data_IF_459817075716
#
_entry.id   IF_459817075716
#
_cell.length_a   1.000
_cell.length_b   1.000
_cell.length_c   1.000
_cell.angle_alpha   90.00
_cell.angle_beta   90.00
_cell.angle_gamma   90.00
#
_symmetry.space_group_name_H-M   'P 1'
#
loop_
_entity.id
_entity.type
_entity.pdbx_description
1 polymer ?
#
# COMPACT_ATOMS: atom_id res chain seq x y z
N UNK A 1 -9.55 15.68 0.40
CA UNK A 1 -8.26 16.14 1.03
C UNK A 1 -7.34 16.97 0.10
N UNK A 2 -7.52 16.54 -1.48
CA UNK A 2 -6.24 17.51 -2.08
C UNK A 2 -6.55 18.59 -2.26
N UNK A 3 -7.87 19.30 -2.37
CA UNK A 3 -8.72 20.46 -2.53
C UNK A 3 -8.12 21.38 -1.27
N UNK A 4 -8.21 21.05 0.00
CA UNK A 4 -8.37 20.94 1.20
C UNK A 4 -7.24 21.98 1.58
N UNK A 5 -5.90 20.75 0.92
CA UNK A 5 -4.28 21.20 1.29
C UNK A 5 -3.81 22.35 -0.07
N UNK A 6 -4.66 22.23 -1.34
CA UNK A 6 -4.31 23.44 -2.08
C UNK A 6 -4.65 24.80 -1.99
N UNK A 7 -6.00 24.78 -1.38
CA UNK A 7 -6.24 26.12 -0.63
C UNK A 7 -5.27 26.87 0.78
N UNK A 8 -4.90 25.55 1.13
CA UNK A 8 -3.80 26.13 2.35
C UNK A 8 -2.15 26.42 2.02
N UNK A 9 -2.06 25.82 0.87
CA UNK A 9 -0.90 25.94 0.70
C UNK A 9 0.26 24.86 0.93
N UNK A 10 -0.62 23.43 1.30
CA UNK A 10 0.34 22.42 1.99
C UNK A 10 0.40 21.14 0.83
N UNK A 11 1.68 20.81 0.62
CA UNK A 11 1.69 19.37 0.37
C UNK A 11 0.98 18.13 0.55
N UNK A 12 0.92 17.51 -0.19
CA UNK A 12 0.28 15.75 0.11
C UNK A 12 0.94 14.73 -0.49
N UNK A 13 1.34 14.00 0.75
CA UNK A 13 1.56 12.67 0.29
C UNK A 13 0.80 11.70 0.28
N UNK A 14 0.88 10.53 -0.52
CA UNK A 14 -0.47 9.58 -0.23
C UNK A 14 0.50 8.19 0.09
N UNK A 15 0.17 7.68 1.10
CA UNK A 15 0.68 6.36 1.94
C UNK A 15 0.20 5.68 0.86
N UNK A 16 0.80 4.83 0.28
CA UNK A 16 0.09 3.82 -1.16
C UNK A 16 0.58 2.25 -0.49
N UNK A 17 1.39 2.10 0.55
CA UNK A 17 1.52 0.96 1.11
C UNK A 17 1.09 -0.46 0.90
N UNK A 18 -0.26 -0.12 0.88
CA UNK A 18 -1.34 -1.09 0.54
C UNK A 18 -1.88 -0.75 -0.27
N UNK A 19 -1.53 -0.01 -1.64
CA UNK A 19 -3.38 0.13 -2.36
C UNK A 19 -2.61 -0.04 -3.66
N UNK A 20 -1.93 -1.09 -4.17
CA UNK A 20 -0.99 -1.54 -5.06
C UNK A 20 -2.34 -1.81 -6.25
N UNK A 21 -2.18 -1.04 -7.28
CA UNK A 21 -3.48 -0.77 -8.11
C UNK A 21 -4.99 -0.56 -7.51
N UNK A 22 -4.85 -0.29 -6.36
CA UNK A 22 -6.47 0.50 -5.83
C UNK A 22 -6.57 1.80 -6.63
N UNK A 23 -7.95 2.32 -7.02
CA UNK A 23 -8.62 3.64 -7.70
C UNK A 23 -9.33 4.01 -7.03
N UNK A 24 -9.65 5.57 -7.18
CA UNK A 24 -11.12 6.10 -6.90
C UNK A 24 -11.20 7.06 -8.10
N UNK A 25 -12.94 6.54 -8.18
CA UNK A 25 -13.22 7.42 -9.58
C UNK A 25 -12.32 7.40 -10.94
N UNK A 26 -12.35 5.78 -11.19
CA UNK A 26 -10.65 5.59 -12.09
C UNK A 26 -9.62 6.24 -12.24
N UNK A 27 -9.45 7.09 -11.48
CA UNK A 27 -7.99 7.53 -11.08
C UNK A 27 -7.25 6.98 -9.98
N UNK A 28 -5.95 6.18 -10.10
CA UNK A 28 -5.31 5.67 -9.80
C UNK A 28 -4.40 6.11 -8.17
N UNK A 29 -4.59 5.28 -7.07
CA UNK A 29 -4.06 6.18 -5.85
C UNK A 29 -2.51 6.42 -6.45
N UNK A 30 -1.54 7.00 -5.94
CA UNK A 30 -0.12 7.48 -6.08
C UNK A 30 -0.64 8.32 -7.28
N UNK A 31 -1.37 8.69 -7.52
CA UNK A 31 -1.14 10.28 -8.54
C UNK A 31 -1.89 11.74 -8.56
N UNK A 32 -2.69 11.38 -7.35
CA UNK A 32 -3.48 12.67 -6.66
C UNK A 32 -2.58 13.68 -6.09
N UNK A 33 -1.65 13.23 -4.96
CA UNK A 33 -0.77 13.93 -4.60
C UNK A 33 0.59 14.65 -5.18
N UNK A 34 1.53 14.89 -4.49
CA UNK A 34 2.79 15.67 -4.80
C UNK A 34 3.64 14.06 -5.10
N UNK A 35 3.11 13.89 -4.03
CA UNK A 35 4.31 12.17 -4.24
C UNK A 35 3.69 11.38 -3.24
N UNK A 36 3.70 9.73 -3.79
CA UNK A 36 3.29 8.60 -3.38
C UNK A 36 4.56 8.12 -2.62
N UNK A 37 4.10 7.19 -1.69
CA UNK A 37 4.44 6.45 -0.64
C UNK A 37 4.28 4.91 -1.30
N UNK A 38 5.01 3.85 -1.89
CA UNK A 38 4.83 2.26 -2.07
C UNK A 38 5.93 1.36 -1.20
N UNK A 39 5.78 0.38 -0.27
CA UNK A 39 6.13 -0.79 0.43
C UNK A 39 6.29 -1.83 -0.84
N UNK A 40 7.63 -1.86 -1.24
CA UNK A 40 7.71 -3.85 -1.64
C UNK A 40 7.61 -5.06 -0.91
N UNK A 41 7.08 -4.61 0.70
CA UNK A 41 7.51 -5.80 1.58
C UNK A 41 6.99 -6.80 1.49
N UNK A 42 7.62 -8.28 1.69
CA UNK A 42 7.32 -9.27 0.61
C UNK A 42 5.41 -9.89 0.72
N UNK A 43 5.11 -8.92 1.83
CA UNK A 43 3.37 -9.49 1.86
C UNK A 43 2.33 -8.61 1.36
N UNK A 44 2.89 -7.26 0.54
CA UNK A 44 2.22 -6.54 -0.31
C UNK A 44 1.64 -7.23 -1.38
N UNK A 45 0.75 -6.65 -1.89
CA UNK A 45 0.04 -6.99 -3.69
C UNK A 45 1.40 -7.01 -4.34
N UNK A 46 2.50 -6.55 -4.27
CA UNK A 46 3.32 -6.15 -5.38
C UNK A 46 4.46 -6.00 -4.52
N UNK A 47 5.23 -7.27 -3.37
CA UNK A 47 5.76 -7.35 -2.35
C UNK A 47 7.67 -8.33 -3.53
N UNK A 48 8.66 -7.46 -3.11
CA UNK A 48 9.76 -8.62 -3.21
C UNK A 48 9.92 -9.71 -2.43
N UNK A 49 11.26 -9.98 -2.25
CA UNK A 49 11.76 -10.99 -1.15
C UNK A 49 12.57 -10.41 0.40
N UNK A 50 12.43 -9.46 0.38
CA UNK A 50 12.54 -8.09 1.57
C UNK A 50 12.16 -6.93 1.49
N UNK A 51 13.25 -6.04 2.16
CA UNK A 51 12.56 -4.36 2.18
C UNK A 51 12.56 -4.00 1.36
N UNK A 52 11.93 -3.48 0.25
CA UNK A 52 12.01 -1.94 -0.50
C UNK A 52 10.58 -1.22 -0.64
N UNK A 53 10.71 0.20 -1.25
CA UNK A 53 9.24 0.68 -1.47
C UNK A 53 10.07 1.42 -2.74
N UNK A 54 9.07 2.48 -3.27
CA UNK A 54 9.05 3.74 -4.14
C UNK A 54 8.38 4.57 -3.97
N UNK A 55 8.64 5.67 -4.39
CA UNK A 55 8.52 6.98 -4.39
C UNK A 55 8.22 7.33 -5.92
N UNK A 56 6.57 7.91 -5.94
CA UNK A 56 5.76 8.57 -7.34
C UNK A 56 5.82 9.54 -6.77
N UNK A 57 6.07 10.61 -8.08
CA UNK A 57 5.70 12.07 -8.26
C UNK A 57 6.14 12.16 -9.88
N UNK A 58 4.75 13.33 -9.87
CA UNK A 58 4.98 13.58 -11.50
C UNK A 58 5.57 14.64 -11.73
N UNK A 59 5.95 15.78 -10.86
CA UNK A 59 7.01 16.83 -10.59
C UNK A 59 8.63 16.45 -10.50
N UNK A 60 9.01 17.17 -11.76
CA UNK A 60 10.17 16.18 -12.28
C UNK A 60 11.61 16.80 -10.82
N UNK A 61 11.34 18.13 -10.34
CA UNK A 61 12.27 18.74 -9.14
C UNK A 61 12.53 17.92 -8.23
N UNK A 62 10.52 17.51 -8.13
CA UNK A 62 10.82 16.22 -6.86
C UNK A 62 11.58 15.27 -6.85
N UNK A 63 10.96 14.34 -7.76
CA UNK A 63 11.70 13.48 -8.69
C UNK A 63 13.40 13.20 -8.49
N UNK A 64 13.90 15.15 -9.02
CA UNK A 64 15.19 14.62 -8.43
C UNK A 64 16.08 15.19 -7.90
N UNK A 65 15.18 15.64 -6.72
CA UNK A 65 15.77 15.72 -5.19
C UNK A 65 15.39 14.41 -4.79
N UNK A 66 14.87 13.28 -4.67
CA UNK A 66 14.38 12.33 -4.02
C UNK A 66 15.10 11.09 -4.52
N UNK A 67 16.00 11.11 -5.54
CA UNK A 67 16.62 10.74 -6.63
C UNK A 67 18.38 10.74 -5.92
N UNK A 68 18.23 12.03 -5.34
CA UNK A 68 19.48 12.68 -4.67
C UNK A 68 19.51 12.27 -3.40
N UNK A 69 18.54 12.60 -2.53
CA UNK A 69 18.32 11.63 -1.53
C UNK A 69 18.46 10.62 -1.18
N UNK A 70 18.42 9.59 -1.76
CA UNK A 70 18.03 8.00 -1.69
C UNK A 70 19.60 7.63 -1.92
N UNK A 71 21.03 8.05 -2.48
CA UNK A 71 21.89 8.41 -2.61
C UNK A 71 23.18 9.28 -2.18
N UNK A 72 22.91 9.27 -0.41
CA UNK A 72 23.67 10.53 -0.02
C UNK A 72 23.42 11.79 0.03
N UNK A 73 22.23 12.06 -0.95
CA UNK A 73 22.85 13.36 -1.24
C UNK A 73 23.45 13.68 -2.04
N UNK A 74 23.88 12.81 -3.12
CA UNK A 74 24.65 12.77 -4.39
C UNK A 74 24.06 13.75 -5.63
N UNK A 75 24.97 14.91 -6.18
CA UNK A 75 24.05 15.34 -7.37
C UNK A 75 25.52 14.50 -8.23
N UNK A 76 26.49 14.11 -8.34
CA UNK A 76 27.71 13.74 -8.50
C UNK A 76 28.10 12.60 -7.82
N UNK A 77 28.57 11.55 -8.45
CA UNK A 77 29.12 10.69 -7.72
C UNK A 77 30.21 10.94 -6.76
N UNK A 78 30.04 10.56 -5.64
CA UNK A 78 30.41 11.16 -4.00
C UNK A 78 30.67 11.97 -3.87
N UNK A 79 29.77 13.14 -4.18
CA UNK A 79 29.87 14.66 -4.21
C UNK A 79 28.61 15.12 -3.38
N UNK A 80 28.31 15.11 -2.00
CA UNK A 80 26.83 15.11 -1.26
C UNK A 80 26.44 16.83 -1.33
N UNK A 81 25.51 17.23 -2.29
CA UNK A 81 25.19 18.32 -1.56
C UNK A 81 24.01 18.99 -1.02
N UNK A 82 23.22 17.98 -0.40
CA UNK A 82 22.48 17.92 0.66
C UNK A 82 22.16 16.43 1.43
N UNK A 83 22.09 16.71 2.59
CA UNK A 83 22.06 15.55 3.54
C UNK A 83 21.03 14.07 2.75
N UNK A 84 21.90 13.41 2.85
CA UNK A 84 20.83 12.51 2.68
C UNK A 84 20.51 10.82 3.33
N UNK A 85 20.41 10.22 2.81
CA UNK A 85 20.29 8.69 3.40
C UNK A 85 20.74 7.23 1.80
N UNK A 86 21.27 5.90 2.91
CA UNK A 86 21.74 5.33 1.73
C UNK A 86 19.78 4.37 1.81
N UNK A 87 18.87 4.84 0.82
CA UNK A 87 17.82 4.02 0.26
C UNK A 87 17.48 3.39 -0.93
N UNK A 88 18.53 2.44 -0.99
CA UNK A 88 18.32 1.74 -2.35
C UNK A 88 17.39 0.76 -2.68
N UNK A 89 16.87 0.42 -3.81
CA UNK A 89 16.36 -1.00 -4.42
C UNK A 89 17.78 -1.57 -5.23
N UNK A 90 17.91 -3.23 -4.26
CA UNK A 90 18.58 -4.26 -5.67
C UNK A 90 18.37 -4.49 -6.79
N UNK A 91 19.10 -4.31 -7.77
CA UNK A 91 18.52 -5.08 -8.62
C UNK A 91 17.94 -6.09 -8.76
N UNK A 92 18.00 -7.34 -8.11
CA UNK A 92 17.37 -8.60 -7.75
C UNK A 92 16.03 -8.30 -7.62
N UNK A 93 15.65 -7.42 -6.51
CA UNK A 93 14.57 -6.75 -6.00
C UNK A 93 13.43 -6.36 -7.04
N UNK A 94 14.37 -5.64 -7.80
CA UNK A 94 13.72 -4.80 -9.06
C UNK A 94 13.47 -5.48 -10.44
N UNK A 95 14.29 -6.85 -10.72
CA UNK A 95 13.88 -8.31 -10.97
C UNK A 95 12.48 -9.12 -10.66
N UNK A 96 12.32 -9.19 -9.30
CA UNK A 96 11.26 -9.85 -9.08
C UNK A 96 10.22 -9.19 -8.97
N UNK A 97 10.03 -7.46 -8.93
CA UNK A 97 8.78 -6.97 -8.74
C UNK A 97 8.28 -6.66 -10.60
N UNK A 98 9.38 -6.67 -11.31
CA UNK A 98 9.08 -6.66 -12.83
C UNK A 98 8.24 -8.19 -13.24
N UNK A 99 8.61 -8.74 -12.57
CA UNK A 99 8.35 -10.04 -13.13
C UNK A 99 6.82 -10.46 -12.70
N UNK A 100 6.34 -9.75 -11.29
CA UNK A 100 5.02 -9.94 -10.38
C UNK A 100 3.73 -8.74 -10.68
N UNK A 101 4.61 -7.79 -11.31
CA UNK A 101 3.99 -6.89 -12.19
C UNK A 101 3.01 -6.99 -13.14
N UNK A 102 3.40 -8.17 -13.64
CA UNK A 102 2.72 -8.66 -14.94
C UNK A 102 1.33 -9.37 -14.75
N UNK A 103 1.57 -10.06 -13.64
CA UNK A 103 0.39 -10.61 -12.76
C UNK A 103 -0.67 -9.68 -11.60
N UNK A 104 -0.18 -8.36 -11.62
CA UNK A 104 -0.86 -7.92 -10.22
C UNK A 104 -2.42 -7.44 -10.36
N UNK A 105 -2.39 -7.23 -11.70
CA UNK A 105 -3.82 -7.22 -12.04
C UNK A 105 -5.26 -7.58 -11.74
N UNK A 106 -4.50 -8.92 -12.23
CA UNK A 106 -5.16 -10.59 -12.11
C UNK A 106 -5.05 -11.23 -10.32
N UNK A 107 -4.05 -10.61 -10.26
CA UNK A 107 -3.82 -11.48 -8.50
C UNK A 107 -4.82 -10.42 -8.21
N UNK A 108 -5.12 -9.01 -7.83
CA UNK A 108 -5.68 -7.91 -7.62
C UNK A 108 -7.79 -8.62 -7.77
N UNK A 109 -7.54 -8.55 -9.06
CA UNK A 109 -9.14 -9.02 -9.20
C UNK A 109 -9.96 -10.51 -8.22
N UNK A 110 -8.63 -11.76 -8.66
CA UNK A 110 -8.62 -12.71 -7.41
C UNK A 110 -8.80 -11.93 -6.45
N UNK A 111 -8.38 -10.98 -5.50
CA UNK A 111 -8.61 -10.58 -4.45
C UNK A 111 -9.66 -9.97 -4.28
N UNK A 112 -10.19 -9.30 -5.19
CA UNK A 112 -11.72 -8.98 -5.21
C UNK A 112 -12.87 -10.09 -4.79
N UNK A 113 -12.74 -11.19 -5.60
CA UNK A 113 -13.30 -12.02 -5.97
C UNK A 113 -13.68 -13.01 -4.09
N UNK A 114 -12.37 -13.02 -4.35
CA UNK A 114 -12.44 -13.79 -2.37
C UNK A 114 -12.70 -12.84 -1.77
N UNK A 115 -12.83 -11.60 -1.24
CA UNK A 115 -13.41 -10.25 -0.37
C UNK A 115 -14.76 -10.80 -0.61
N UNK A 116 -15.34 -10.95 -2.21
CA UNK A 116 -17.09 -11.13 -1.97
C UNK A 116 -18.00 -11.83 -1.90
N UNK A 117 -16.96 -13.08 -1.86
CA UNK A 117 -17.41 -14.49 -0.82
C UNK A 117 -17.18 -14.43 0.51
N UNK A 118 -16.58 -13.38 1.11
CA UNK A 118 -16.38 -13.18 2.45
C UNK A 118 -17.57 -12.39 2.78
N UNK A 119 -17.63 -10.99 2.29
CA UNK A 119 -18.78 -10.17 2.31
C UNK A 119 -20.26 -10.67 2.48
N UNK A 120 -20.65 -11.94 1.17
CA UNK A 120 -21.85 -12.39 1.45
C UNK A 120 -21.77 -13.27 2.63
N UNK A 121 -21.14 -13.99 2.88
CA UNK A 121 -21.12 -15.42 3.59
C UNK A 121 -21.14 -14.57 4.94
N UNK A 122 -20.68 -13.01 5.29
CA UNK A 122 -20.85 -11.80 6.65
C UNK A 122 -22.44 -11.56 6.79
N UNK A 123 -22.91 -11.47 5.59
CA UNK A 123 -23.74 -10.50 5.36
C UNK A 123 -24.72 -10.79 6.40
N UNK A 124 -25.73 -10.13 7.27
CA UNK A 124 -26.62 -10.08 8.34
C UNK A 124 -26.02 -10.94 9.69
N UNK A 125 -24.93 -11.17 9.78
CA UNK A 125 -23.95 -11.62 10.68
C UNK A 125 -23.16 -10.46 11.71
N UNK A 126 -23.15 -10.77 13.49
CA UNK A 126 -22.46 -10.07 14.18
C UNK A 126 -21.16 -9.08 13.64
N UNK A 127 -20.76 -9.71 12.17
CA UNK A 127 -19.44 -8.83 12.04
C UNK A 127 -19.46 -8.27 10.65
N UNK A 128 -18.83 -6.99 10.90
CA UNK A 128 -18.79 -6.14 10.09
C UNK A 128 -17.58 -6.48 9.16
N UNK A 129 -18.00 -6.47 7.75
CA UNK A 129 -17.21 -6.50 7.27
C UNK A 129 -16.61 -5.48 6.63
N UNK A 130 -15.52 -4.76 5.54
CA UNK A 130 -14.92 -3.58 5.27
C UNK A 130 -16.20 -2.77 4.18
N UNK A 131 -15.88 -1.71 4.35
CA UNK A 131 -17.03 -1.04 3.55
C UNK A 131 -16.83 -0.39 2.22
N UNK A 132 -16.46 -0.31 1.24
CA UNK A 132 -16.05 0.16 0.10
C UNK A 132 -17.13 1.06 -0.94
N UNK A 133 -16.37 2.30 -0.64
CA UNK A 133 -17.56 3.00 -1.44
C UNK A 133 -17.98 3.55 -2.77
N UNK A 134 -18.93 3.65 -3.88
CA UNK A 134 -18.89 3.79 -4.82
C UNK A 134 -17.85 4.39 -5.62
N UNK A 135 -17.42 3.66 -6.28
CA UNK A 135 -16.06 4.37 -6.97
C UNK A 135 -14.77 4.02 -6.79
N UNK A 136 -14.72 3.45 -6.00
CA UNK A 136 -13.48 2.69 -5.06
C UNK A 136 -12.99 1.49 -5.92
N UNK A 137 -11.85 1.27 -6.14
CA UNK A 137 -11.71 -0.30 -6.64
C UNK A 137 -10.37 -0.61 -5.61
N UNK A 138 -11.02 -1.02 -4.92
CA UNK A 138 -10.11 -1.56 -3.35
C UNK A 138 -9.22 -3.32 -3.97
N UNK A 139 -8.45 -2.76 -3.72
CA UNK A 139 -7.30 -4.30 -3.74
C UNK A 139 -7.23 -5.41 -2.88
N UNK A 140 -7.77 -4.83 -1.43
CA UNK A 140 -7.79 -6.49 -0.45
C UNK A 140 -6.15 -7.02 -0.46
N UNK A 141 -5.28 -5.65 -0.24
CA UNK A 141 -4.28 -6.18 0.63
C UNK A 141 -4.18 -7.13 2.33
N UNK A 142 -5.70 -6.50 3.07
CA UNK A 142 -6.20 -7.52 3.92
C UNK A 142 -7.57 -7.13 4.01
N UNK A 143 -7.90 -8.28 4.38
CA UNK A 143 -9.63 -8.21 4.75
C UNK A 143 -9.66 -7.97 5.88
N UNK A 144 -10.09 -6.79 6.51
CA UNK A 144 -10.12 -6.47 7.97
C UNK A 144 -11.59 -6.49 8.03
N UNK A 145 -12.48 -7.28 9.31
CA UNK A 145 -13.69 -7.74 10.06
C UNK A 145 -13.17 -6.59 11.31
N UNK A 146 -14.40 -6.29 11.61
CA UNK A 146 -14.96 -5.78 12.89
C UNK A 146 -15.74 -6.79 13.83
N UNK A 147 -15.35 -7.10 15.26
CA UNK A 147 -15.98 -8.29 15.66
C UNK A 147 -16.36 -7.67 16.94
N UNK A 148 -17.35 -8.02 17.73
CA UNK A 148 -17.48 -7.34 19.02
C UNK A 148 -16.96 -8.36 19.86
N UNK A 149 -16.71 -9.85 20.01
CA UNK A 149 -15.61 -10.10 20.51
C UNK A 149 -14.93 -10.87 19.72
N UNK A 150 -13.88 -9.75 19.88
CA UNK A 150 -12.23 -10.42 18.32
C UNK A 150 -11.91 -10.92 19.22
N UNK A 151 -11.38 -11.23 20.09
CA UNK A 151 -10.22 -12.03 20.88
C UNK A 151 -10.58 -13.48 20.47
N UNK A 152 -11.96 -14.03 21.08
CA UNK A 152 -12.25 -14.99 20.99
C UNK A 152 -12.78 -15.54 19.30
N UNK A 153 -13.02 -15.19 18.57
CA UNK A 153 -12.87 -15.00 17.32
C UNK A 153 -11.78 -15.34 17.13
N UNK A 154 -10.31 -14.56 17.27
CA UNK A 154 -9.13 -14.79 16.87
C UNK A 154 -9.20 -16.39 17.29
N UNK A 155 -9.05 -16.60 18.76
CA UNK A 155 -8.91 -18.22 19.25
C UNK A 155 -9.38 -19.29 18.69
N UNK A 156 -11.31 -18.99 18.43
CA UNK A 156 -11.93 -19.57 17.33
C UNK A 156 -11.70 -20.19 15.98
N UNK A 157 -10.77 -19.07 15.54
CA UNK A 157 -10.38 -19.17 13.76
C UNK A 157 -8.71 -19.93 14.36
N UNK A 158 -8.20 -19.85 15.12
CA UNK A 158 -6.78 -20.60 15.30
C UNK A 158 -7.00 -22.21 15.86
N UNK A 159 -8.34 -22.36 16.33
CA UNK A 159 -8.57 -24.17 16.42
C UNK A 159 -8.79 -24.40 15.53
N UNK A 160 -9.56 -23.70 14.56
CA UNK A 160 -9.56 -24.55 12.84
C UNK A 160 -8.37 -24.31 11.92
N UNK A 161 -7.18 -23.85 12.43
CA UNK A 161 -6.36 -23.81 11.63
C UNK A 161 -6.38 -22.51 10.38
N UNK A 162 -7.19 -21.64 11.08
CA UNK A 162 -7.44 -20.48 9.67
C UNK A 162 -6.51 -19.46 10.25
N UNK A 163 -5.70 -18.61 9.56
CA UNK A 163 -4.72 -17.61 10.17
C UNK A 163 -5.24 -16.28 10.00
N UNK A 164 -5.59 -15.48 11.21
CA UNK A 164 -6.04 -14.35 11.41
C UNK A 164 -4.78 -13.61 12.22
N UNK A 165 -4.67 -12.51 11.91
CA UNK A 165 -4.40 -11.86 12.88
C UNK A 165 -4.78 -10.05 13.29
N UNK A 166 -4.31 -9.37 14.50
CA UNK A 166 -4.97 -7.98 15.07
C UNK A 166 -3.63 -7.17 14.07
N UNK A 167 -4.37 -6.31 13.27
CA UNK A 167 -3.38 -5.13 12.81
C UNK A 167 -3.97 -3.68 13.16
N UNK A 168 -3.80 -2.90 13.85
CA UNK A 168 -2.39 -3.63 15.09
C UNK A 168 -3.28 -3.39 16.62
N UNK A 169 -2.49 -4.11 17.42
CA UNK A 169 -2.84 -4.42 18.63
C UNK A 169 -3.24 -2.99 19.91
N UNK A 170 -2.20 -2.55 19.30
CA UNK A 170 -1.74 -0.70 19.80
C UNK A 170 -1.75 0.41 18.04
N UNK A 171 -2.59 1.65 18.62
CA UNK A 171 -2.28 2.55 18.12
C UNK A 171 -0.66 3.23 18.16
N UNK A 172 -0.20 3.79 16.79
CA UNK A 172 1.38 4.18 16.57
C UNK A 172 1.09 5.62 17.61
#
# INVERSE_FOLDING_TARGET
CVAIARRHGLRVIEDCAQAHGSAVAGRTTGTWGDLAAFSFYPTKNLGTIGDGGAVLTSDAELAARVRRLHQYGWKERYISYEPGLNSRLDELHAAILRAKLVTLRADNARRAELAAIYTRALSGTVYTPPAVPAGVTHVYHQYVIRAPRRDALLAALSARGIPAAIHYPQPV
#
